data_IF_279046502796
#
_entry.id   IF_279046502796
#
_cell.length_a   1.000
_cell.length_b   1.000
_cell.length_c   1.000
_cell.angle_alpha   90.00
_cell.angle_beta   90.00
_cell.angle_gamma   90.00
#
_symmetry.space_group_name_H-M   'P 1'
#
loop_
_entity.id
_entity.type
_entity.pdbx_description
1 polymer ?
#
# COMPACT_ATOMS: atom_id res chain seq x y z
N UNK A 1 -41.10 32.38 28.52
CA UNK A 1 -41.25 31.86 29.96
C UNK A 1 -41.69 30.22 29.96
N UNK A 2 -40.82 29.67 30.56
CA UNK A 2 -40.67 28.16 30.94
C UNK A 2 -40.93 27.43 29.88
N UNK A 3 -39.94 26.29 29.78
CA UNK A 3 -39.07 25.46 30.26
C UNK A 3 -39.40 24.27 30.53
N UNK A 4 -39.05 23.33 29.74
CA UNK A 4 -38.88 21.69 30.40
C UNK A 4 -40.32 20.48 30.76
N UNK A 5 -40.09 19.63 30.66
CA UNK A 5 -38.91 18.33 30.13
C UNK A 5 -39.92 16.82 30.53
N UNK A 6 -38.80 15.99 29.79
CA UNK A 6 -38.69 14.32 30.36
C UNK A 6 -39.97 13.69 29.92
N UNK A 7 -39.70 11.72 29.77
CA UNK A 7 -38.97 11.03 29.16
C UNK A 7 -39.35 9.75 29.11
N UNK A 8 -38.53 9.10 28.58
CA UNK A 8 -38.94 7.83 27.64
C UNK A 8 -40.04 6.93 28.65
N UNK A 9 -40.34 5.61 27.73
CA UNK A 9 -40.66 4.39 27.59
C UNK A 9 -40.41 3.39 29.13
N UNK A 10 -40.56 2.21 28.80
CA UNK A 10 -41.19 1.10 27.46
C UNK A 10 -42.01 0.11 28.04
N UNK A 11 -42.40 -0.42 26.32
CA UNK A 11 -43.37 -1.77 26.62
C UNK A 11 -42.62 -3.06 25.76
N UNK A 12 -42.09 -4.01 26.30
CA UNK A 12 -41.47 -5.37 26.04
C UNK A 12 -42.77 -6.18 25.21
N UNK A 13 -42.21 -6.61 24.07
CA UNK A 13 -42.91 -7.97 23.29
C UNK A 13 -41.63 -8.72 22.91
N UNK A 14 -41.86 -9.91 23.70
CA UNK A 14 -41.02 -10.97 22.95
C UNK A 14 -41.66 -11.92 21.88
N UNK A 15 -40.16 -12.41 21.54
CA UNK A 15 -40.45 -13.47 20.42
C UNK A 15 -39.49 -14.57 20.23
N UNK A 16 -39.69 -15.56 20.31
CA UNK A 16 -38.68 -16.69 20.50
C UNK A 16 -38.10 -17.07 18.74
N UNK A 17 -36.83 -17.83 18.85
CA UNK A 17 -36.21 -18.03 17.75
C UNK A 17 -36.19 -19.07 16.72
N UNK A 18 -36.55 -19.22 15.54
CA UNK A 18 -37.03 -20.41 14.62
C UNK A 18 -35.95 -20.63 13.81
N UNK A 19 -35.20 -21.69 13.99
CA UNK A 19 -34.55 -22.43 13.10
C UNK A 19 -34.69 -22.77 11.86
N UNK A 20 -33.90 -22.10 10.85
CA UNK A 20 -33.65 -22.32 9.71
C UNK A 20 -32.33 -23.31 8.81
N UNK A 21 -32.80 -24.16 8.20
CA UNK A 21 -32.03 -25.60 8.44
C UNK A 21 -30.70 -24.69 7.09
N UNK A 22 -29.37 -25.27 7.15
CA UNK A 22 -28.85 -24.99 5.66
C UNK A 22 -28.73 -25.61 4.63
N UNK A 23 -28.64 -24.65 3.84
CA UNK A 23 -28.46 -24.98 2.46
C UNK A 23 -27.18 -25.21 1.81
N UNK A 24 -27.03 -26.70 1.30
CA UNK A 24 -25.21 -27.45 0.92
C UNK A 24 -25.27 -26.98 -0.58
N UNK A 25 -24.81 -25.72 -1.14
CA UNK A 25 -24.46 -25.07 -2.29
C UNK A 25 -22.87 -25.44 -2.63
N UNK A 26 -23.07 -27.20 -3.39
CA UNK A 26 -21.09 -27.04 -4.01
C UNK A 26 -21.78 -26.47 -5.34
N UNK A 27 -20.61 -25.77 -5.91
CA UNK A 27 -20.00 -25.48 -7.43
C UNK A 27 -19.02 -26.42 -7.81
N UNK A 28 -19.59 -27.74 -8.75
CA UNK A 28 -18.52 -28.32 -9.23
C UNK A 28 -19.04 -27.45 -10.70
N UNK A 29 -18.34 -26.60 -11.36
CA UNK A 29 -18.23 -26.01 -12.79
C UNK A 29 -16.87 -26.43 -13.73
N UNK A 30 -17.09 -27.64 -14.63
CA UNK A 30 -16.19 -27.69 -16.10
C UNK A 30 -15.68 -26.69 -17.39
N UNK A 31 -15.06 -26.26 -17.43
CA UNK A 31 -14.54 -25.32 -18.25
C UNK A 31 -14.71 -25.53 -19.97
N UNK A 32 -15.36 -25.53 -20.41
CA UNK A 32 -15.16 -25.90 -22.24
C UNK A 32 -14.49 -24.58 -22.81
N UNK A 33 -13.35 -24.51 -23.47
CA UNK A 33 -12.86 -23.66 -24.15
C UNK A 33 -13.40 -23.31 -25.98
N UNK A 34 -13.59 -22.63 -25.98
CA UNK A 34 -13.94 -21.92 -28.01
C UNK A 34 -13.78 -20.65 -27.97
N UNK A 35 -12.42 -20.52 -28.74
CA UNK A 35 -12.10 -19.77 -29.68
C UNK A 35 -13.13 -18.10 -29.92
N UNK A 36 -11.93 -17.42 -30.12
CA UNK A 36 -12.15 -15.99 -30.96
C UNK A 36 -12.36 -15.79 -32.00
N UNK A 37 -13.13 -14.38 -32.25
CA UNK A 37 -12.19 -13.42 -33.53
C UNK A 37 -12.25 -11.99 -33.12
N UNK A 38 -11.07 -11.65 -33.20
CA UNK A 38 -9.90 -11.01 -34.23
C UNK A 38 -10.87 -9.60 -34.51
N UNK A 39 -10.28 -8.45 -34.60
CA UNK A 39 -10.64 -7.64 -35.57
C UNK A 39 -9.67 -6.36 -35.53
N UNK A 40 -9.04 -5.72 -36.29
CA UNK A 40 -7.85 -5.01 -36.80
C UNK A 40 -7.59 -3.78 -36.63
N UNK A 41 -6.28 -3.70 -36.36
CA UNK A 41 -5.75 -2.49 -37.05
C UNK A 41 -5.99 -1.33 -37.39
N UNK A 42 -6.07 -0.38 -37.47
CA UNK A 42 -5.93 0.97 -37.87
C UNK A 42 -5.46 2.36 -37.39
N UNK A 43 -4.25 2.13 -38.17
CA UNK A 43 -3.09 3.34 -38.01
C UNK A 43 -4.05 4.69 -38.85
N UNK A 44 -3.53 6.24 -38.20
CA UNK A 44 -3.60 6.96 -38.67
C UNK A 44 -2.88 8.09 -37.96
N UNK A 45 -1.38 8.07 -38.71
CA UNK A 45 -0.70 8.72 -38.86
C UNK A 45 -1.33 10.57 -39.21
N UNK A 46 -0.99 11.35 -37.95
CA UNK A 46 -1.39 13.14 -38.82
C UNK A 46 0.43 13.71 -37.91
N UNK A 47 0.76 14.11 -38.63
CA UNK A 47 1.81 14.83 -38.08
C UNK A 47 1.65 16.05 -37.97
N UNK A 48 1.53 16.79 -37.07
CA UNK A 48 2.02 18.52 -37.23
C UNK A 48 2.98 18.86 -35.93
N UNK A 49 4.14 19.56 -36.38
CA UNK A 49 5.32 20.26 -35.62
C UNK A 49 4.87 21.21 -35.38
N UNK A 50 4.44 21.52 -33.47
CA UNK A 50 4.80 22.89 -32.71
C UNK A 50 5.82 22.35 -32.19
N UNK A 51 6.74 23.64 -32.52
CA UNK A 51 8.55 23.52 -31.72
C UNK A 51 8.25 24.53 -30.61
N UNK A 52 7.86 23.60 -29.48
CA UNK A 52 7.95 24.38 -28.28
C UNK A 52 9.00 24.09 -27.71
N UNK A 53 9.60 25.48 -27.44
CA UNK A 53 11.27 24.85 -26.51
C UNK A 53 10.76 24.83 -24.94
N UNK A 54 10.66 23.65 -24.69
CA UNK A 54 10.48 23.27 -23.08
C UNK A 54 11.92 22.80 -22.66
N UNK A 55 12.18 24.04 -21.54
CA UNK A 55 13.46 23.74 -20.72
C UNK A 55 13.31 22.15 -19.93
N UNK A 56 13.94 21.42 -21.06
CA UNK A 56 14.36 19.76 -19.99
C UNK A 56 15.08 19.94 -18.91
N UNK A 57 14.34 20.60 -17.90
CA UNK A 57 14.77 20.45 -16.31
C UNK A 57 14.70 18.62 -16.00
N UNK A 58 15.94 17.89 -16.27
CA UNK A 58 15.79 16.37 -15.94
C UNK A 58 15.72 16.96 -13.84
N UNK A 59 14.05 15.93 -14.14
CA UNK A 59 14.01 15.75 -12.94
C UNK A 59 14.74 15.07 -12.01
N UNK A 60 15.78 15.30 -10.60
CA UNK A 60 16.25 14.26 -9.89
C UNK A 60 15.30 13.06 -9.69
N UNK A 61 15.84 12.03 -9.72
CA UNK A 61 14.73 10.72 -9.53
C UNK A 61 14.17 10.64 -7.68
N UNK A 62 12.85 10.33 -7.89
CA UNK A 62 11.90 10.37 -7.09
C UNK A 62 12.60 9.22 -6.10
N UNK A 63 13.34 9.09 -5.07
CA UNK A 63 12.94 8.18 -4.07
C UNK A 63 11.73 7.17 -3.97
N UNK A 64 10.88 7.00 -5.21
CA UNK A 64 9.59 6.32 -5.32
C UNK A 64 10.33 4.70 -4.91
N UNK A 65 9.93 3.98 -3.39
CA UNK A 65 10.72 2.86 -3.27
C UNK A 65 9.29 1.85 -3.73
N UNK A 66 9.44 1.19 -4.52
CA UNK A 66 8.86 0.03 -4.78
C UNK A 66 8.65 -0.89 -3.70
N UNK A 67 7.91 -1.10 -3.03
CA UNK A 67 7.89 -1.94 -1.58
C UNK A 67 8.23 -3.20 -2.35
N UNK A 68 9.23 -4.18 -2.61
CA UNK A 68 9.30 -5.65 -1.90
C UNK A 68 8.64 -6.10 -1.48
N UNK A 69 7.18 -5.54 -1.52
CA UNK A 69 5.98 -6.98 -0.70
C UNK A 69 6.37 -7.98 -1.47
N UNK A 70 6.97 -9.04 -0.97
CA UNK A 70 6.20 -10.26 -1.09
C UNK A 70 5.30 -10.48 0.18
N UNK A 71 4.10 -9.78 -0.06
CA UNK A 71 3.10 -10.14 0.27
C UNK A 71 2.63 -11.26 -0.61
N UNK A 72 2.96 -12.63 0.05
CA UNK A 72 2.48 -14.03 -0.31
C UNK A 72 0.83 -14.01 0.00
N UNK A 73 -0.10 -14.09 -0.69
CA UNK A 73 -1.04 -14.58 -0.19
C UNK A 73 -1.19 -15.34 0.77
N UNK A 74 -2.09 -15.28 1.51
CA UNK A 74 -1.71 -16.46 2.93
C UNK A 74 -2.95 -17.07 2.50
N UNK A 75 -2.44 -18.13 1.60
CA UNK A 75 -3.11 -19.39 1.54
C UNK A 75 -3.17 -19.88 3.35
N UNK A 76 -4.00 -19.93 4.24
CA UNK A 76 -4.37 -20.54 5.06
C UNK A 76 -3.74 -21.72 4.99
N UNK A 77 -2.28 -22.28 5.59
CA UNK A 77 -1.55 -23.41 5.90
C UNK A 77 -0.34 -23.65 5.66
N UNK A 78 0.49 -22.44 6.45
CA UNK A 78 1.47 -22.77 6.57
C UNK A 78 2.43 -22.54 8.23
N UNK A 79 2.17 -23.45 8.81
CA UNK A 79 2.84 -23.43 10.07
C UNK A 79 4.13 -22.75 10.00
N UNK A 80 4.40 -21.77 10.68
CA UNK A 80 5.46 -21.10 10.79
C UNK A 80 4.83 -20.42 12.30
N UNK A 81 6.62 -20.45 12.91
CA UNK A 81 6.47 -19.51 14.16
C UNK A 81 8.05 -18.91 14.27
N UNK A 82 8.23 -17.50 14.44
CA UNK A 82 8.95 -16.62 14.59
C UNK A 82 9.35 -16.28 16.16
N UNK A 83 10.46 -16.67 16.87
CA UNK A 83 10.79 -16.23 17.81
C UNK A 83 11.88 -15.07 18.38
N UNK A 84 11.74 -14.18 18.70
CA UNK A 84 12.72 -13.13 18.57
C UNK A 84 13.33 -13.24 19.90
N UNK A 85 15.16 -13.62 19.65
CA UNK A 85 15.94 -13.46 20.54
C UNK A 85 16.50 -12.33 20.97
N UNK A 86 17.60 -12.28 22.17
CA UNK A 86 18.63 -10.96 22.43
C UNK A 86 19.52 -10.72 21.32
N UNK A 87 19.64 -11.95 20.34
CA UNK A 87 20.92 -11.68 19.35
C UNK A 87 20.42 -12.03 17.85
N UNK A 88 19.41 -12.94 17.83
CA UNK A 88 19.25 -14.30 16.62
C UNK A 88 17.81 -14.06 17.09
N UNK A 89 17.47 -14.52 15.78
CA UNK A 89 15.78 -14.72 15.34
C UNK A 89 15.81 -16.05 14.28
N UNK A 90 14.49 -16.65 15.52
CA UNK A 90 15.14 -18.16 14.92
C UNK A 90 13.39 -18.56 14.07
N UNK A 91 13.14 -18.70 13.08
CA UNK A 91 12.54 -18.62 12.11
C UNK A 91 12.20 -20.59 12.55
N UNK A 92 11.11 -21.06 12.56
CA UNK A 92 10.43 -22.33 12.26
C UNK A 92 9.47 -22.62 11.47
N UNK A 93 9.67 -23.46 10.22
CA UNK A 93 8.44 -23.73 9.30
C UNK A 93 8.43 -25.32 9.58
N UNK A 94 7.07 -25.54 9.53
CA UNK A 94 6.75 -27.26 9.45
C UNK A 94 6.72 -27.42 8.22
N UNK A 95 6.94 -28.64 7.59
CA UNK A 95 7.23 -29.30 6.47
C UNK A 95 5.81 -30.15 6.76
N UNK A 96 4.70 -29.88 5.76
CA UNK A 96 3.24 -30.74 6.11
C UNK A 96 3.78 -31.89 4.65
N UNK A 97 4.62 -32.13 4.22
CA UNK A 97 4.83 -32.81 3.19
C UNK A 97 5.88 -34.09 3.11
N UNK A 98 5.26 -35.63 3.22
CA UNK A 98 5.75 -36.68 2.94
C UNK A 98 7.25 -36.90 1.98
N UNK A 99 7.31 -36.31 1.06
CA UNK A 99 8.34 -36.02 0.34
C UNK A 99 9.68 -35.59 0.34
N UNK A 100 9.64 -34.83 1.65
CA UNK A 100 11.06 -34.20 2.05
C UNK A 100 11.53 -35.19 2.93
N UNK A 101 12.72 -35.72 2.60
CA UNK A 101 13.26 -36.86 3.17
C UNK A 101 14.75 -36.13 3.24
N UNK A 102 15.26 -34.94 3.02
CA UNK A 102 16.89 -35.37 2.85
C UNK A 102 16.98 -33.03 2.70
N UNK A 103 18.14 -32.93 3.33
CA UNK A 103 18.51 -31.50 2.97
C UNK A 103 18.80 -31.17 1.86
N UNK A 104 19.06 -31.98 0.89
CA UNK A 104 18.96 -31.39 -0.65
C UNK A 104 17.82 -30.99 -1.33
N UNK A 105 16.68 -31.25 -0.68
CA UNK A 105 15.44 -30.76 -0.89
C UNK A 105 15.26 -29.72 -0.98
N UNK A 106 15.69 -29.18 0.17
CA UNK A 106 15.77 -27.63 0.59
C UNK A 106 17.22 -26.88 0.24
N UNK A 107 16.57 -25.35 -0.21
CA UNK A 107 17.35 -24.52 0.04
C UNK A 107 17.27 -23.25 0.19
N UNK A 108 18.17 -22.94 1.40
CA UNK A 108 17.59 -21.36 1.90
C UNK A 108 18.74 -20.43 1.95
N UNK A 109 18.22 -19.55 0.82
CA UNK A 109 19.04 -18.13 0.87
C UNK A 109 18.95 -16.86 1.53
N UNK A 110 19.93 -16.90 2.35
CA UNK A 110 19.67 -15.02 3.02
C UNK A 110 20.06 -14.47 2.40
N UNK A 111 20.16 -13.14 1.64
CA UNK A 111 20.33 -11.99 1.28
C UNK A 111 20.54 -10.92 2.23
N UNK A 112 20.92 -9.52 2.01
CA UNK A 112 21.17 -8.31 2.72
C UNK A 112 19.55 -8.03 2.94
N UNK A 113 18.77 -8.10 2.13
CA UNK A 113 17.33 -8.00 2.11
C UNK A 113 15.96 -8.71 2.35
N UNK A 114 16.18 -9.74 2.22
CA UNK A 114 15.24 -10.78 1.94
C UNK A 114 16.00 -12.31 2.16
N UNK A 115 14.93 -13.25 3.04
CA UNK A 115 15.24 -14.54 3.02
C UNK A 115 13.86 -15.54 2.07
N UNK A 116 14.85 -16.23 1.28
CA UNK A 116 13.85 -17.32 0.03
C UNK A 116 14.56 -18.57 0.56
N UNK A 117 13.23 -19.25 0.71
CA UNK A 117 13.15 -20.54 0.95
C UNK A 117 12.43 -21.27 -0.16
N UNK A 118 13.22 -22.05 -0.65
CA UNK A 118 12.91 -23.08 -2.09
C UNK A 118 12.84 -24.45 -1.84
N UNK A 119 11.50 -24.71 -1.86
CA UNK A 119 11.70 -26.46 -1.67
C UNK A 119 11.61 -27.33 -2.85
N UNK A 120 11.88 -28.37 -3.46
CA UNK A 120 11.55 -29.25 -4.36
C UNK A 120 10.24 -30.24 -4.41
N UNK A 121 9.83 -29.92 -4.93
CA UNK A 121 8.38 -30.54 -5.33
C UNK A 121 8.47 -30.85 -7.43
N UNK A 122 8.29 -32.35 -6.97
CA UNK A 122 8.35 -33.06 -8.73
C UNK A 122 9.41 -32.90 -9.05
N UNK A 123 10.48 -32.97 -8.56
CA UNK A 123 11.89 -32.73 -9.18
C UNK A 123 12.48 -30.87 -9.61
N UNK A 124 11.48 -29.98 -8.96
CA UNK A 124 11.83 -28.99 -9.46
C UNK A 124 11.45 -27.79 -8.61
N UNK A 125 12.61 -26.94 -7.76
CA UNK A 125 12.36 -26.08 -6.67
C UNK A 125 11.21 -24.63 -7.22
N UNK A 126 10.55 -25.02 -6.08
CA UNK A 126 9.36 -23.40 -5.96
C UNK A 126 9.71 -22.76 -4.96
N UNK A 127 9.72 -21.50 -4.64
CA UNK A 127 9.75 -21.16 -3.58
C UNK A 127 8.51 -20.96 -2.49
N UNK A 128 8.80 -21.61 -1.55
CA UNK A 128 8.05 -22.35 -0.66
C UNK A 128 7.88 -20.71 0.88
N UNK A 129 8.70 -19.97 1.04
CA UNK A 129 8.44 -18.56 1.76
C UNK A 129 9.60 -17.71 1.03
N UNK A 130 9.31 -16.34 1.14
CA UNK A 130 10.17 -15.07 0.63
C UNK A 130 9.81 -14.19 1.77
N UNK A 131 10.36 -13.50 2.37
CA UNK A 131 10.20 -12.56 3.55
C UNK A 131 11.87 -11.36 3.66
N UNK A 132 11.21 -10.56 3.59
CA UNK A 132 12.08 -9.27 3.70
C UNK A 132 12.25 -9.08 5.13
N UNK A 133 14.09 -8.86 4.87
CA UNK A 133 14.87 -9.19 6.25
C UNK A 133 15.20 -7.80 6.83
N UNK A 134 14.55 -6.53 5.86
CA UNK A 134 14.58 -5.52 6.32
C UNK A 134 16.16 -4.50 6.66
N UNK A 135 16.88 -5.18 6.18
CA UNK A 135 18.36 -5.25 6.08
C UNK A 135 18.88 -4.98 7.83
N UNK A 136 18.47 -5.61 8.66
CA UNK A 136 18.36 -5.67 10.13
C UNK A 136 19.01 -7.38 10.56
N UNK A 137 19.05 -8.10 9.30
CA UNK A 137 20.03 -8.70 9.64
C UNK A 137 21.38 -9.66 9.15
N UNK A 138 22.67 -10.04 9.61
CA UNK A 138 23.81 -10.16 8.78
C UNK A 138 23.57 -11.69 7.72
N UNK A 139 23.25 -11.49 7.25
CA UNK A 139 22.94 -13.09 5.87
C UNK A 139 24.32 -13.76 6.00
N UNK A 140 25.29 -13.48 6.37
CA UNK A 140 26.37 -14.12 5.99
C UNK A 140 26.73 -15.00 7.39
N UNK A 141 26.03 -14.56 8.75
CA UNK A 141 25.70 -15.42 10.34
C UNK A 141 24.41 -16.15 9.98
N UNK A 142 23.60 -16.19 8.93
CA UNK A 142 22.27 -17.21 8.65
C UNK A 142 22.79 -18.94 9.02
N UNK A 143 22.63 -19.16 9.69
CA UNK A 143 22.61 -20.74 9.42
C UNK A 143 21.16 -21.05 9.73
N UNK A 144 21.19 -22.76 8.99
CA UNK A 144 19.33 -23.26 8.98
C UNK A 144 19.99 -24.63 9.51
N UNK A 145 18.86 -25.61 9.90
CA UNK A 145 19.09 -26.81 10.34
C UNK A 145 17.30 -27.68 9.67
N UNK A 146 17.61 -28.84 9.26
CA UNK A 146 16.26 -29.77 9.27
C UNK A 146 16.26 -30.90 10.41
N UNK A 147 14.90 -30.55 11.17
CA UNK A 147 14.85 -30.92 12.15
C UNK A 147 13.61 -31.68 11.88
N UNK A 148 13.43 -33.21 11.61
CA UNK A 148 12.34 -33.91 11.21
C UNK A 148 11.72 -33.29 10.42
N UNK A 149 10.72 -32.95 10.84
CA UNK A 149 9.50 -31.90 10.04
C UNK A 149 9.55 -30.73 10.24
N UNK A 150 10.63 -30.24 10.29
CA UNK A 150 10.98 -28.53 10.74
C UNK A 150 12.08 -27.97 10.30
N UNK A 151 11.98 -27.12 9.08
CA UNK A 151 12.94 -26.12 8.84
C UNK A 151 13.11 -25.42 9.97
N UNK A 152 14.04 -24.78 10.66
CA UNK A 152 14.82 -23.81 11.76
C UNK A 152 15.42 -23.05 11.05
N UNK A 153 15.29 -22.32 10.73
CA UNK A 153 16.49 -20.92 10.37
C UNK A 153 16.27 -20.13 11.08
N UNK A 154 17.66 -19.57 11.28
CA UNK A 154 18.27 -19.18 12.82
C UNK A 154 19.00 -17.60 11.59
N UNK A 155 19.08 -16.44 12.31
CA UNK A 155 18.98 -15.19 11.74
C UNK A 155 19.56 -14.30 12.56
N UNK A 156 21.00 -13.91 12.38
CA UNK A 156 21.91 -13.04 13.57
C UNK A 156 21.23 -11.61 13.49
N UNK A 157 21.38 -10.78 13.99
CA UNK A 157 20.93 -9.26 14.37
C UNK A 157 22.04 -8.76 13.87
N UNK A 158 21.80 -7.67 13.27
CA UNK A 158 22.86 -6.81 13.39
C UNK A 158 22.91 -5.70 13.87
N UNK A 159 21.90 -4.99 15.10
CA UNK A 159 21.65 -4.38 16.37
C UNK A 159 20.80 -5.41 16.80
N UNK A 160 21.53 -5.77 18.37
CA UNK A 160 21.17 -6.85 19.59
C UNK A 160 19.70 -6.11 19.69
N UNK A 161 20.32 -4.61 19.96
CA UNK A 161 19.31 -3.76 20.80
C UNK A 161 17.64 -3.40 20.23
N UNK A 162 17.85 -3.86 18.62
CA UNK A 162 16.73 -3.60 17.61
C UNK A 162 15.69 -5.36 18.50
N UNK A 163 14.39 -5.11 18.78
CA UNK A 163 13.75 -5.67 18.40
C UNK A 163 13.22 -6.21 17.72
N UNK A 164 12.81 -7.24 16.70
CA UNK A 164 12.68 -7.51 15.30
C UNK A 164 11.68 -7.57 15.39
N UNK A 165 10.73 -7.05 14.03
CA UNK A 165 9.84 -6.81 13.61
C UNK A 165 9.22 -8.10 13.41
N UNK A 166 8.06 -8.13 14.38
CA UNK A 166 7.15 -9.07 14.04
C UNK A 166 6.71 -9.54 12.53
N UNK A 167 6.73 -10.51 12.35
CA UNK A 167 6.83 -11.25 10.89
C UNK A 167 5.79 -11.50 10.36
N UNK A 168 4.60 -11.89 11.58
CA UNK A 168 3.32 -12.12 11.33
C UNK A 168 2.92 -10.47 11.24
N UNK A 169 2.70 -9.79 9.68
CA UNK A 169 2.08 -8.65 9.64
C UNK A 169 0.73 -9.22 9.35
N UNK A 170 0.81 -9.26 10.60
CA UNK A 170 -0.70 -9.33 11.39
C UNK A 170 -1.63 -7.76 11.22
N UNK A 171 -2.84 -7.53 11.26
CA UNK A 171 -3.16 -6.79 11.32
C UNK A 171 -3.01 -5.61 12.85
N UNK A 172 -3.35 -6.30 13.47
CA UNK A 172 -3.34 -6.11 14.93
C UNK A 172 -1.44 -5.45 15.27
N UNK A 173 -0.76 -5.99 14.89
CA UNK A 173 0.86 -5.19 15.03
C UNK A 173 1.19 -4.12 13.85
N UNK A 174 0.75 -4.88 12.69
CA UNK A 174 0.58 -3.28 11.90
C UNK A 174 -0.19 -2.38 12.03
N UNK A 175 -1.12 -2.21 12.53
CA UNK A 175 -1.79 -0.96 12.86
C UNK A 175 -1.18 -0.54 13.92
N UNK A 176 -0.66 -1.11 15.34
CA UNK A 176 0.17 -0.44 16.18
C UNK A 176 1.08 0.16 16.08
N UNK A 177 2.13 -0.84 15.10
CA UNK A 177 3.46 -0.59 14.75
C UNK A 177 3.73 0.51 13.79
N UNK A 178 2.80 0.76 12.89
CA UNK A 178 2.63 1.74 11.75
C UNK A 178 2.38 3.24 12.32
N UNK A 179 1.23 3.07 13.14
CA UNK A 179 0.55 3.93 13.47
C UNK A 179 1.68 4.93 14.77
N UNK A 180 2.88 4.72 14.98
CA UNK A 180 4.04 4.96 15.94
C UNK A 180 4.79 5.52 15.04
N UNK A 181 5.03 4.53 13.81
CA UNK A 181 6.07 5.26 12.56
C UNK A 181 5.69 6.30 11.93
N UNK A 182 4.15 6.67 11.74
CA UNK A 182 3.72 7.75 10.72
C UNK A 182 3.76 9.18 11.51
N UNK A 183 3.88 9.42 12.89
CA UNK A 183 4.17 10.13 13.74
C UNK A 183 3.60 11.38 14.11
N UNK A 184 1.74 11.16 13.66
CA UNK A 184 0.95 11.62 12.96
C UNK A 184 0.64 12.23 11.72
N UNK A 185 1.30 11.85 10.86
CA UNK A 185 1.64 12.44 9.41
C UNK A 185 -0.01 11.62 8.92
N UNK A 186 -0.80 12.24 8.01
CA UNK A 186 -1.70 11.92 7.79
C UNK A 186 -1.54 10.53 6.02
N UNK A 187 -2.01 10.14 5.68
CA UNK A 187 -2.06 9.24 5.05
C UNK A 187 -2.87 9.26 3.67
N UNK A 188 -2.91 9.71 2.13
CA UNK A 188 -3.48 9.53 1.14
C UNK A 188 -4.11 8.19 0.22
N UNK A 189 -5.15 8.08 0.29
CA UNK A 189 -5.01 7.17 -0.48
C UNK A 189 -5.83 7.31 -2.42
N UNK A 190 -4.61 7.39 -3.47
CA UNK A 190 -5.16 7.53 -4.38
C UNK A 190 -5.26 6.83 -5.63
N UNK A 191 -5.78 6.80 -6.86
CA UNK A 191 -5.95 5.59 -7.73
C UNK A 191 -6.81 5.68 -8.78
N UNK A 192 -7.37 4.61 -9.19
CA UNK A 192 -8.22 4.73 -10.63
C UNK A 192 -9.71 4.97 -9.69
N UNK A 193 -9.87 4.13 -8.98
CA UNK A 193 -11.05 3.85 -8.64
C UNK A 193 -11.70 4.90 -7.13
N UNK A 194 -12.27 5.53 -6.94
CA UNK A 194 -13.18 6.62 -6.00
C UNK A 194 -13.67 5.41 -4.93
N UNK A 195 -14.03 4.31 -5.31
CA UNK A 195 -14.66 3.59 -3.63
C UNK A 195 -13.97 2.42 -3.32
N UNK A 196 -12.72 1.93 -4.44
CA UNK A 196 -11.52 1.37 -3.89
C UNK A 196 -10.85 2.40 -2.70
N UNK A 197 -10.46 3.14 -2.70
CA UNK A 197 -9.96 4.39 -2.05
C UNK A 197 -10.77 4.44 -0.99
N UNK A 198 -12.83 4.87 -0.94
CA UNK A 198 -12.84 5.04 0.15
C UNK A 198 -13.36 3.84 1.18
N UNK A 199 -13.53 2.26 0.81
CA UNK A 199 -13.87 1.44 1.45
C UNK A 199 -12.31 0.90 2.23
N UNK A 200 -11.12 1.13 1.41
CA UNK A 200 -9.84 0.95 2.15
C UNK A 200 -9.63 1.84 3.25
N UNK A 201 -9.99 3.08 3.07
CA UNK A 201 -9.60 4.34 3.90
C UNK A 201 -10.43 4.24 5.11
N UNK A 202 -11.54 3.57 4.92
CA UNK A 202 -12.60 3.78 6.51
C UNK A 202 -11.48 1.91 7.27
N UNK A 203 -11.45 1.74 6.92
CA UNK A 203 -10.57 -0.04 7.55
C UNK A 203 -9.36 0.79 7.85
N UNK A 204 -8.51 1.22 7.20
CA UNK A 204 -7.15 2.05 7.49
C UNK A 204 -7.07 2.75 8.74
N UNK A 205 -8.79 3.78 8.69
CA UNK A 205 -8.76 4.40 9.53
C UNK A 205 -8.93 4.06 10.88
N UNK A 206 -9.81 3.03 10.90
CA UNK A 206 -10.09 2.36 12.32
C UNK A 206 -9.20 1.43 12.89
N UNK A 207 -8.22 1.30 11.57
CA UNK A 207 -6.93 0.51 12.46
C UNK A 207 -6.08 1.14 12.96
N UNK A 208 -5.96 3.05 12.27
CA UNK A 208 -4.81 3.42 13.22
C UNK A 208 -5.53 4.57 14.03
N UNK A 209 -6.92 4.19 14.21
CA UNK A 209 -7.22 5.36 14.96
C UNK A 209 -7.16 6.77 14.30
N UNK A 210 -7.39 7.03 13.35
CA UNK A 210 -7.46 7.96 12.80
C UNK A 210 -9.01 8.49 11.80
N UNK A 211 -8.72 9.69 11.90
CA UNK A 211 -10.07 9.83 10.88
C UNK A 211 -10.24 9.91 9.43
N UNK A 212 -11.20 9.37 8.87
CA UNK A 212 -11.64 9.17 7.85
C UNK A 212 -11.93 10.04 7.27
N UNK A 213 -11.48 10.54 5.94
CA UNK A 213 -12.11 11.97 5.27
C UNK A 213 -11.96 11.39 3.59
N UNK A 214 -13.50 11.26 3.20
CA UNK A 214 -13.45 11.24 1.75
C UNK A 214 -13.80 13.16 0.69
N UNK A 215 -13.04 13.27 0.06
CA UNK A 215 -12.72 14.20 -1.26
C UNK A 215 -13.99 14.39 -1.69
N UNK A 216 -14.60 12.97 -1.84
CA UNK A 216 -16.01 13.28 -2.95
C UNK A 216 -17.14 13.51 -1.81
N UNK A 217 -17.52 12.82 -1.04
CA UNK A 217 -18.10 13.90 -0.04
C UNK A 217 -18.18 15.27 0.66
N UNK A 218 -17.27 15.64 0.61
CA UNK A 218 -16.70 16.89 0.96
C UNK A 218 -16.56 18.00 -0.19
N UNK A 219 -16.17 17.34 -1.40
CA UNK A 219 -16.30 18.12 -2.57
C UNK A 219 -18.11 18.50 -2.56
N UNK A 220 -19.02 17.07 -2.61
CA UNK A 220 -20.36 17.17 -3.36
C UNK A 220 -21.28 18.16 -2.17
N UNK A 221 -20.83 17.90 -0.75
CA UNK A 221 -20.93 18.63 0.55
C UNK A 221 -20.98 20.10 0.33
N UNK A 222 -19.96 21.05 0.02
CA UNK A 222 -19.15 22.12 -0.33
C UNK A 222 -20.17 22.61 -1.61
N UNK A 223 -20.01 21.77 -2.60
CA UNK A 223 -20.29 22.54 -3.81
C UNK A 223 -21.77 22.62 -4.07
N UNK A 224 -22.18 21.45 -3.48
CA UNK A 224 -23.78 21.22 -3.68
C UNK A 224 -24.05 21.26 -5.01
N UNK A 225 -23.58 20.07 -5.56
CA UNK A 225 -23.01 19.68 -6.52
C UNK A 225 -22.98 18.61 -6.98
N UNK A 226 -23.74 17.14 -7.71
CA UNK A 226 -22.37 15.46 -7.81
C UNK A 226 -21.28 16.10 -8.35
N UNK A 227 -20.05 14.58 -8.13
CA UNK A 227 -19.24 15.15 -9.23
C UNK A 227 -19.54 14.74 -10.67
N UNK A 228 -20.75 14.04 -11.40
CA UNK A 228 -21.35 14.11 -12.51
C UNK A 228 -21.69 15.40 -13.01
N UNK A 229 -22.13 16.18 -12.01
CA UNK A 229 -22.06 17.40 -12.47
C UNK A 229 -21.54 18.28 -12.83
N UNK A 230 -20.30 18.21 -12.07
CA UNK A 230 -19.16 19.02 -12.35
C UNK A 230 -18.38 18.86 -13.17
N UNK A 231 -17.98 17.72 -13.27
CA UNK A 231 -17.54 16.79 -14.97
C UNK A 231 -18.20 17.36 -16.06
N UNK A 232 -19.27 17.56 -15.98
CA UNK A 232 -20.14 18.23 -17.44
C UNK A 232 -19.59 19.77 -17.35
N UNK A 233 -19.65 20.00 -16.26
CA UNK A 233 -19.41 21.76 -16.29
C UNK A 233 -17.65 21.88 -16.63
N UNK A 234 -16.72 20.92 -16.70
CA UNK A 234 -15.72 21.33 -17.47
C UNK A 234 -14.35 20.08 -16.84
N UNK A 235 -13.56 19.55 -17.67
CA UNK A 235 -12.83 18.26 -17.34
C UNK A 235 -12.29 18.61 -16.28
N UNK A 236 -11.87 19.65 -15.98
CA UNK A 236 -10.40 20.25 -14.97
C UNK A 236 -11.45 20.65 -13.61
N UNK A 237 -13.17 21.00 -13.58
CA UNK A 237 -13.76 21.46 -12.41
C UNK A 237 -13.58 20.62 -11.00
N UNK A 238 -13.71 19.47 -11.39
CA UNK A 238 -13.45 18.31 -10.17
C UNK A 238 -12.11 18.48 -9.87
N UNK A 239 -11.12 18.09 -10.32
CA UNK A 239 -9.58 17.99 -10.18
C UNK A 239 -9.17 19.72 -9.08
N UNK A 240 -9.65 20.73 -9.88
CA UNK A 240 -9.72 22.04 -9.18
C UNK A 240 -10.35 22.11 -7.70
N UNK A 241 -11.78 22.10 -7.82
CA UNK A 241 -12.25 22.02 -6.16
C UNK A 241 -11.88 20.59 -5.16
N UNK A 242 -11.42 20.00 -6.19
CA UNK A 242 -10.83 18.74 -5.06
C UNK A 242 -9.29 19.13 -4.73
N UNK A 243 -8.44 20.18 -5.37
CA UNK A 243 -7.18 20.86 -5.17
C UNK A 243 -7.55 21.74 -4.02
N UNK A 244 -8.89 22.21 -3.39
CA UNK A 244 -9.11 23.33 -2.33
C UNK A 244 -9.18 22.39 -1.41
N UNK A 245 -9.75 21.38 -1.58
CA UNK A 245 -10.16 20.54 -0.62
C UNK A 245 -9.57 20.04 0.16
N UNK A 246 -7.97 19.34 -0.97
CA UNK A 246 -6.89 18.80 -0.28
C UNK A 246 -6.04 20.10 0.56
N UNK A 247 -6.01 21.18 0.14
CA UNK A 247 -4.57 22.21 0.47
C UNK A 247 -5.55 22.42 1.91
N UNK A 248 -6.58 22.63 1.92
CA UNK A 248 -7.37 22.73 3.46
C UNK A 248 -6.76 21.26 4.88
N UNK A 249 -7.29 20.18 3.63
CA UNK A 249 -7.00 18.96 4.11
C UNK A 249 -5.52 18.60 4.75
N UNK A 250 -4.33 19.42 3.99
CA UNK A 250 -2.93 19.50 4.43
C UNK A 250 -2.40 19.80 5.79
N UNK A 251 -3.20 20.35 6.14
CA UNK A 251 -2.89 20.90 7.44
C UNK A 251 -3.60 19.54 8.77
N UNK A 252 -4.38 18.91 8.04
CA UNK A 252 -4.71 18.19 9.21
C UNK A 252 -3.80 16.47 9.55
N UNK A 253 -3.96 16.55 10.79
CA UNK A 253 -3.08 15.47 11.56
C UNK A 253 -4.07 13.94 11.11
N UNK A 254 -3.40 13.07 11.39
CA UNK A 254 -3.83 11.83 11.89
C UNK A 254 -5.38 11.90 10.88
N UNK A 255 -5.40 11.59 9.59
CA UNK A 255 -6.19 11.65 8.95
C UNK A 255 -6.32 10.70 8.04
N UNK A 256 -6.69 9.50 7.14
CA UNK A 256 -6.97 8.91 6.09
C UNK A 256 -7.50 9.51 5.44
N UNK A 257 -7.04 9.91 3.71
CA UNK A 257 -7.82 10.75 2.84
C UNK A 257 -7.99 9.77 1.71
N UNK A 258 -9.28 9.66 1.14
CA UNK A 258 -9.66 9.09 0.26
C UNK A 258 -9.36 10.06 -0.87
N UNK A 259 -9.10 9.74 -2.25
CA UNK A 259 -9.26 11.09 -3.12
C UNK A 259 -10.16 10.14 -4.07
N UNK A 260 -11.15 11.37 -5.29
CA UNK A 260 -11.41 10.87 -6.47
C UNK A 260 -10.48 10.27 -7.24
N UNK A 261 -11.50 9.46 -7.58
CA UNK A 261 -10.13 7.88 -8.30
C UNK A 261 -11.02 8.21 -10.23
N UNK A 262 -9.70 7.98 -10.78
CA UNK A 262 -9.67 8.00 -12.42
C UNK A 262 -9.36 9.07 -12.89
N UNK A 263 -9.30 9.88 -13.75
CA UNK A 263 -8.88 10.88 -14.96
C UNK A 263 -9.35 12.36 -14.53
N UNK A 264 -10.53 12.67 -13.78
CA UNK A 264 -11.17 13.81 -13.06
C UNK A 264 -10.69 13.98 -11.45
N UNK A 265 -9.64 13.11 -11.08
CA UNK A 265 -9.33 13.35 -9.43
C UNK A 265 -7.90 14.48 -9.71
N UNK A 266 -7.59 15.31 -8.48
CA UNK A 266 -6.58 16.26 -8.55
C UNK A 266 -5.51 15.25 -8.56
N UNK A 267 -5.02 13.91 -8.19
CA UNK A 267 -4.29 13.14 -7.71
C UNK A 267 -3.65 12.40 -9.63
N UNK A 268 -4.85 12.55 -10.27
CA UNK A 268 -4.11 12.11 -11.63
C UNK A 268 -3.36 13.36 -12.52
N UNK A 269 -3.23 14.23 -11.71
CA UNK A 269 -2.68 15.10 -12.55
C UNK A 269 -1.53 15.81 -12.17
N UNK A 270 -0.27 15.67 -12.33
CA UNK A 270 1.41 15.11 -12.35
C UNK A 270 2.03 16.58 -11.27
N UNK A 271 0.67 17.69 -11.64
CA UNK A 271 1.35 19.29 -11.41
C UNK A 271 0.30 19.53 -9.94
N UNK A 272 -0.69 18.84 -9.68
CA UNK A 272 -1.60 19.45 -8.38
C UNK A 272 -1.15 18.60 -6.88
N UNK A 273 -0.27 17.57 -7.12
CA UNK A 273 0.81 16.73 -5.99
C UNK A 273 0.99 17.73 -4.62
N UNK A 274 0.84 19.19 -4.68
CA UNK A 274 1.53 19.90 -4.08
C UNK A 274 0.83 19.66 -2.19
N UNK A 275 -0.33 19.17 -2.37
CA UNK A 275 -0.73 19.87 -1.16
C UNK A 275 -1.23 17.82 -0.14
N UNK A 276 -0.93 16.48 -1.53
CA UNK A 276 -0.65 15.65 -1.28
C UNK A 276 0.65 14.97 -1.01
N UNK A 277 1.82 15.96 -0.79
CA UNK A 277 2.97 15.53 -0.62
C UNK A 277 3.04 15.96 1.64
N UNK A 278 2.08 16.48 1.42
CA UNK A 278 1.19 16.67 3.59
C UNK A 278 1.49 15.47 3.76
N UNK A 279 1.20 14.15 3.31
CA UNK A 279 0.97 12.81 3.69
C UNK A 279 1.66 11.82 3.22
N UNK A 280 1.52 10.52 3.20
CA UNK A 280 2.03 9.41 3.08
C UNK A 280 1.15 9.03 1.72
N UNK A 281 1.45 8.95 0.70
CA UNK A 281 0.45 8.52 -0.22
C UNK A 281 0.83 7.41 -1.09
N UNK A 282 -0.46 6.39 -1.30
CA UNK A 282 -0.67 5.09 -0.86
C UNK A 282 -1.18 4.84 -2.77
N UNK A 283 -0.62 4.54 -3.56
CA UNK A 283 -1.49 4.26 -5.02
C UNK A 283 -2.02 3.05 -4.84
N UNK A 284 -3.63 3.02 -4.54
CA UNK A 284 -4.35 1.45 -5.03
C UNK A 284 -4.59 1.30 -6.51
N UNK A 285 -3.55 0.50 -6.96
CA UNK A 285 -3.85 0.61 -8.53
C UNK A 285 -4.52 -1.16 -9.05
N UNK A 286 -5.52 -1.08 -9.94
CA UNK A 286 -5.96 -2.57 -10.17
C UNK A 286 -5.06 -3.31 -11.34
N UNK A 287 -4.77 -4.07 -11.38
CA UNK A 287 -3.96 -5.29 -11.55
C UNK A 287 -4.49 -6.37 -12.30
N UNK A 288 -3.86 -6.42 -13.67
CA UNK A 288 -4.41 -7.76 -14.50
C UNK A 288 -3.61 -9.05 -14.16
N UNK A 289 -2.23 -8.39 -13.45
CA UNK A 289 -1.26 -10.08 -13.02
C UNK A 289 -1.96 -11.22 -12.57
N UNK A 290 -1.23 -12.04 -13.26
CA UNK A 290 -1.78 -13.05 -12.68
C UNK A 290 -0.49 -14.22 -11.06
N UNK A 291 0.31 -13.14 -11.41
CA UNK A 291 1.11 -13.94 -9.73
C UNK A 291 1.79 -12.39 -9.54
N UNK A 292 2.19 -12.29 -8.67
CA UNK A 292 2.56 -11.44 -7.60
C UNK A 292 4.09 -10.74 -8.26
N UNK A 293 4.67 -11.65 -9.32
CA UNK A 293 6.05 -11.04 -9.71
C UNK A 293 5.43 -10.05 -10.81
N UNK A 294 4.52 -11.12 -11.83
CA UNK A 294 4.30 -9.68 -12.54
C UNK A 294 3.64 -8.68 -12.10
N UNK A 295 3.06 -8.79 -11.28
CA UNK A 295 2.02 -7.25 -10.33
C UNK A 295 2.94 -6.45 -10.34
N UNK A 296 4.49 -6.80 -9.32
CA UNK A 296 5.37 -6.16 -8.77
C UNK A 296 5.99 -5.39 -9.98
N UNK A 297 5.89 -6.35 -11.17
CA UNK A 297 6.99 -5.73 -12.31
C UNK A 297 5.84 -4.77 -13.17
N UNK A 298 4.40 -4.92 -13.14
CA UNK A 298 3.69 -3.76 -13.52
C UNK A 298 3.65 -2.60 -12.67
N UNK A 299 4.14 -3.06 -11.39
CA UNK A 299 4.27 -1.56 -10.33
C UNK A 299 5.43 -0.66 -10.71
N UNK A 300 6.71 -1.48 -11.36
CA UNK A 300 7.46 -0.87 -11.70
C UNK A 300 7.87 0.01 -12.60
N UNK A 301 6.95 -0.91 -13.57
CA UNK A 301 7.06 -0.18 -15.51
C UNK A 301 5.88 1.29 -15.27
N UNK A 302 4.88 1.08 -14.08
CA UNK A 302 3.86 2.02 -14.06
C UNK A 302 4.50 3.66 -13.33
N UNK A 303 5.68 3.30 -12.89
CA UNK A 303 6.16 4.58 -11.51
C UNK A 303 7.12 4.73 -12.98
N UNK A 304 7.51 4.08 -13.59
CA UNK A 304 9.34 4.62 -14.37
C UNK A 304 8.47 5.19 -15.69
N UNK A 305 7.46 4.67 -16.51
CA UNK A 305 6.67 5.14 -17.41
C UNK A 305 6.39 6.77 -16.95
N UNK A 306 6.29 7.23 -15.31
CA UNK A 306 5.45 8.51 -15.38
C UNK A 306 4.40 9.25 -15.95
N UNK A 307 3.86 8.38 -17.04
CA UNK A 307 2.58 8.73 -17.63
C UNK A 307 1.43 9.08 -16.81
N UNK A 308 1.64 8.70 -15.57
CA UNK A 308 0.15 9.16 -15.12
C UNK A 308 0.62 9.61 -13.60
N UNK A 309 -0.27 10.59 -13.30
CA UNK A 309 0.13 11.45 -12.20
C UNK A 309 0.22 10.70 -10.43
N UNK A 310 -0.17 9.67 -10.82
CA UNK A 310 -0.19 8.48 -9.61
C UNK A 310 1.00 8.16 -9.30
N UNK A 311 2.14 8.18 -10.79
CA UNK A 311 3.62 8.00 -10.35
C UNK A 311 4.55 8.77 -9.23
N UNK A 312 3.73 9.95 -8.73
CA UNK A 312 3.88 10.36 -7.59
C UNK A 312 3.46 9.87 -6.16
N UNK A 313 2.95 8.82 -6.09
CA UNK A 313 2.85 8.52 -4.80
C UNK A 313 4.07 7.89 -3.97
N UNK A 314 3.88 7.76 -2.79
CA UNK A 314 5.31 7.08 -2.28
C UNK A 314 5.20 5.73 -2.37
N UNK A 315 4.20 4.90 -2.45
CA UNK A 315 3.71 3.29 -2.10
C UNK A 315 2.96 3.29 -3.31
N UNK A 316 2.98 1.78 -3.79
CA UNK A 316 1.97 1.37 -4.75
C UNK A 316 1.77 0.09 -4.51
N UNK A 317 -0.06 0.01 -4.48
CA UNK A 317 -0.37 -1.19 -3.91
C UNK A 317 -1.31 -2.20 -4.93
N UNK A 318 -0.98 -3.16 -5.26
CA UNK A 318 -1.72 -3.77 -6.71
C UNK A 318 -2.89 -4.47 -6.19
N UNK A 319 -4.09 -3.99 -6.47
CA UNK A 319 -5.07 -4.74 -6.22
C UNK A 319 -5.55 -5.99 -7.28
N UNK A 320 -5.65 -7.02 -6.83
CA UNK A 320 -6.11 -8.24 -8.33
C UNK A 320 -7.11 -8.61 -7.84
N UNK A 321 -8.63 -7.95 -8.72
CA UNK A 321 -9.74 -7.94 -9.05
C UNK A 321 -10.01 -7.26 -7.61
N UNK A 322 -11.17 -6.47 -7.71
CA UNK A 322 -12.18 -5.72 -6.43
C UNK A 322 -13.34 -6.71 -5.79
N UNK A 323 -13.11 -6.77 -4.26
CA UNK A 323 -14.98 -6.94 -4.21
C UNK A 323 -14.45 -6.03 -2.03
N UNK A 324 -16.02 -6.08 -1.91
CA UNK A 324 -15.73 -4.94 -1.13
C UNK A 324 -15.07 -5.81 0.01
N UNK A 325 -15.58 -7.13 0.20
CA UNK A 325 -14.96 -8.12 1.53
C UNK A 325 -13.08 -7.95 1.82
N UNK A 326 -12.22 -7.51 0.38
CA UNK A 326 -11.20 -7.57 0.32
C UNK A 326 -10.59 -6.42 1.07
N UNK A 327 -11.80 -5.40 1.35
CA UNK A 327 -11.11 -4.05 1.95
C UNK A 327 -10.20 -4.46 2.44
N UNK A 328 -10.34 -5.21 4.15
CA UNK A 328 -9.37 -5.57 5.29
C UNK A 328 -7.84 -5.57 4.41
N UNK A 329 -7.77 -6.54 3.69
CA UNK A 329 -6.93 -7.32 2.69
C UNK A 329 -5.83 -6.42 2.40
N UNK A 330 -6.50 -5.12 1.86
CA UNK A 330 -6.05 -4.07 0.87
C UNK A 330 -5.53 -3.14 1.56
N UNK A 331 -6.02 -3.03 3.30
CA UNK A 331 -5.61 -2.11 4.29
C UNK A 331 -4.66 -3.05 5.04
N UNK A 332 -4.52 -3.74 4.65
CA UNK A 332 -2.85 -4.88 5.61
C UNK A 332 -1.99 -4.70 4.92
N UNK A 333 -1.97 -4.73 3.33
CA UNK A 333 -1.09 -4.24 2.33
C UNK A 333 -0.45 -3.33 2.15
N UNK A 334 -1.28 -2.47 2.36
CA UNK A 334 -1.22 -0.56 2.44
C UNK A 334 -0.39 -0.92 3.92
N UNK A 335 -0.92 -0.92 4.90
CA UNK A 335 0.34 -1.23 6.55
C UNK A 335 1.53 -1.16 5.62
N UNK A 336 1.54 -2.82 5.62
CA UNK A 336 2.76 -3.33 5.35
C UNK A 336 3.86 -2.59 4.67
N UNK A 337 3.21 -2.01 3.35
CA UNK A 337 4.11 -1.15 2.75
C UNK A 337 4.29 0.51 3.38
N UNK A 338 3.34 0.77 3.95
CA UNK A 338 3.99 1.81 4.56
C UNK A 338 5.14 1.85 5.59
N UNK A 339 4.92 0.44 6.21
CA UNK A 339 6.15 0.47 7.56
C UNK A 339 7.33 -0.02 6.45
N UNK A 340 7.63 -0.63 5.15
CA UNK A 340 8.63 -0.57 4.53
C UNK A 340 9.26 0.29 4.29
N UNK A 341 8.30 1.18 4.22
CA UNK A 341 8.92 2.82 3.32
C UNK A 341 9.23 3.08 3.81
N UNK A 342 9.10 3.58 5.42
CA UNK A 342 9.47 4.35 6.19
C UNK A 342 10.16 3.95 7.49
N UNK A 343 10.43 2.48 7.51
CA UNK A 343 11.68 1.99 7.32
C UNK A 343 12.78 2.23 6.58
N UNK A 344 12.70 2.25 5.56
CA UNK A 344 13.55 2.42 4.93
C UNK A 344 14.33 3.67 4.79
N UNK A 345 13.27 4.69 4.74
CA UNK A 345 14.22 6.06 5.27
C UNK A 345 13.00 6.66 6.39
N UNK A 346 13.80 6.58 7.58
CA UNK A 346 13.56 6.76 8.98
C UNK A 346 13.02 8.40 9.22
N UNK A 347 13.65 9.25 8.52
CA UNK A 347 13.67 10.84 8.51
C UNK A 347 12.85 11.23 7.66
N UNK A 348 12.03 10.42 6.51
CA UNK A 348 10.68 10.76 6.27
C UNK A 348 9.48 11.12 6.74
N UNK A 349 8.91 10.51 7.59
CA UNK A 349 8.13 11.14 8.31
C UNK A 349 7.98 12.92 9.02
N UNK A 350 9.37 12.92 9.44
CA UNK A 350 10.03 14.39 9.92
C UNK A 350 10.04 15.12 8.59
N UNK A 351 10.74 14.93 7.15
CA UNK A 351 10.17 15.39 6.12
C UNK A 351 9.10 15.78 5.88
N UNK A 352 8.28 15.15 6.00
CA UNK A 352 6.71 15.06 5.82
C UNK A 352 6.05 16.09 6.67
N UNK A 353 6.32 16.32 8.12
CA UNK A 353 6.26 16.69 9.06
C UNK A 353 6.86 18.61 8.63
N UNK A 354 7.88 18.52 8.33
CA UNK A 354 8.75 19.93 8.25
C UNK A 354 7.88 20.83 6.72
N UNK A 355 7.52 20.05 5.77
CA UNK A 355 6.85 20.48 4.84
C UNK A 355 5.74 21.03 5.20
N UNK A 356 4.89 20.43 6.08
CA UNK A 356 3.66 20.99 6.50
C UNK A 356 3.75 22.37 7.72
N UNK A 357 4.96 22.29 8.13
CA UNK A 357 5.07 23.86 8.91
C UNK A 357 5.41 24.65 7.82
N UNK A 358 5.97 24.22 6.46
CA UNK A 358 6.14 25.27 5.63
C UNK A 358 4.82 25.83 4.80
N UNK A 359 4.08 25.35 4.93
CA UNK A 359 2.58 25.81 4.39
C UNK A 359 2.42 24.64 3.31
N UNK A 360 2.97 23.32 3.21
CA UNK A 360 3.48 22.65 1.82
C UNK A 360 4.20 23.61 0.58
N UNK A 361 4.70 24.23 1.12
CA UNK A 361 5.81 25.26 0.08
C UNK A 361 7.11 24.77 -0.09
N UNK A 362 8.03 24.96 -1.30
CA UNK A 362 9.50 24.60 -1.71
C UNK A 362 9.17 23.56 -2.17
N UNK A 363 10.57 22.67 -2.56
CA UNK A 363 10.57 21.72 -3.78
C UNK A 363 10.83 20.81 -3.25
N UNK A 364 9.43 19.80 -2.87
CA UNK A 364 9.06 18.40 -2.47
C UNK A 364 10.00 17.32 -3.55
N UNK A 365 11.10 16.58 -3.23
CA UNK A 365 10.89 16.07 -1.52
C UNK A 365 12.71 16.67 -0.90
N UNK A 366 13.30 17.82 -1.68
CA UNK A 366 14.83 18.25 -1.59
C UNK A 366 13.94 19.51 -1.05
N UNK A 367 13.50 19.49 0.55
CA UNK A 367 12.90 20.57 0.99
C UNK A 367 14.00 21.25 1.28
N UNK A 368 15.06 22.66 1.28
CA UNK A 368 16.02 23.13 1.98
C UNK A 368 15.39 23.92 2.80
N UNK A 369 16.15 24.12 4.08
CA UNK A 369 16.28 25.10 5.22
C UNK A 369 15.91 26.02 5.20
N UNK A 370 15.26 26.96 5.65
CA UNK A 370 15.30 28.20 5.66
C UNK A 370 16.28 28.74 5.76
N UNK A 371 16.81 30.13 5.52
CA UNK A 371 18.14 30.00 5.02
C UNK A 371 19.50 29.44 4.32
N UNK A 372 19.05 28.55 3.52
CA UNK A 372 19.87 28.09 2.51
C UNK A 372 19.87 28.97 1.30
N UNK A 373 21.56 29.20 0.88
CA UNK A 373 21.58 30.23 -0.07
C UNK A 373 22.14 29.16 -1.13
N UNK A 374 21.20 29.23 -2.06
CA UNK A 374 22.24 28.20 -3.80
C UNK A 374 23.73 28.61 -4.00
N UNK A 375 24.40 29.90 -3.67
CA UNK A 375 25.30 29.82 -4.33
C UNK A 375 26.31 29.28 -2.82
N UNK A 376 26.07 28.61 -2.06
CA UNK A 376 26.28 27.79 -1.01
C UNK A 376 27.14 26.27 -0.99
N UNK A 377 26.99 25.96 -2.63
CA UNK A 377 26.45 24.52 -3.40
C UNK A 377 28.06 23.74 -3.52
N UNK A 378 28.24 23.51 -1.97
CA UNK A 378 29.34 22.15 -2.41
C UNK A 378 29.04 20.73 -0.87
N UNK A 379 28.15 19.90 -1.50
CA UNK A 379 27.90 19.25 -0.87
C UNK A 379 28.13 17.60 -1.47
N UNK A 380 29.13 17.68 -1.91
CA UNK A 380 29.89 16.00 -1.51
C UNK A 380 29.86 15.94 -0.41
N UNK A 381 29.21 14.75 0.30
CA UNK A 381 29.76 13.45 0.38
C UNK A 381 27.62 12.37 0.77
#
# INVERSE_FOLDING_TARGET
>A
MAVASSLWAPSCISSTPSHIPPIHFKPTISISVSTSPIFSIHQSSSSLLHRSNSINLRRPFNNTLICNSSSTFFTPTTNYEFSDGSDEVELRLWLRDESIQTSKDVLVDADESFLTIKMKHDGSFRTAMEISLYDKIKPAETIWLLDDDQLIVNLKKQDPDVKWPDITETWESLTVGVMQLLKGTSVYLVGESSEINYKVSRELAVGLGYTPLDTKELLETYTKQTVDSLIAEGSNAVAETESAILESLSSHIRSVVATIGGQHGAAASGDRWRHLYSGFTVWLSQSEAKDEAEAKEEARMNIRSGRNGFSNADVVVKVSGWDSDYSKTVAQATLSALKQLILSDKKLPGKKGLYIRLGCRGDWPNIKPPGWDPATGTGAV
#
